data_IF_842757699797
#
_entry.id   IF_842757699797
#
_cell.length_a   1.000
_cell.length_b   1.000
_cell.length_c   1.000
_cell.angle_alpha   90.00
_cell.angle_beta   90.00
_cell.angle_gamma   90.00
#
_symmetry.space_group_name_H-M   'P 1'
#
loop_
_entity.id
_entity.type
_entity.pdbx_description
1 polymer ?
#
# COMPACT_ATOMS: atom_id res chain seq x y z
N UNK A 1 -40.09 -27.50 -25.47
CA UNK A 1 -39.16 -26.96 -25.37
C UNK A 1 -39.43 -25.85 -25.88
N UNK A 2 -38.69 -24.79 -25.10
CA UNK A 2 -38.55 -23.53 -25.63
C UNK A 2 -37.48 -22.89 -24.83
N UNK A 3 -36.37 -22.63 -25.88
CA UNK A 3 -35.28 -21.78 -26.16
C UNK A 3 -35.76 -20.49 -25.57
N UNK A 4 -34.86 -20.26 -24.01
CA UNK A 4 -35.34 -18.81 -23.39
C UNK A 4 -33.47 -18.24 -24.17
N UNK A 5 -33.22 -17.10 -24.89
CA UNK A 5 -32.26 -16.81 -24.86
C UNK A 5 -31.43 -16.43 -23.86
N UNK A 6 -30.25 -16.97 -23.99
CA UNK A 6 -28.90 -17.01 -22.83
C UNK A 6 -28.33 -15.71 -22.45
N UNK A 7 -29.17 -14.61 -22.58
CA UNK A 7 -28.74 -12.82 -21.81
C UNK A 7 -27.61 -13.48 -21.28
N UNK A 8 -26.15 -12.63 -21.75
CA UNK A 8 -24.94 -12.64 -21.38
C UNK A 8 -24.81 -12.01 -20.48
N UNK A 9 -24.81 -12.55 -19.25
CA UNK A 9 -24.03 -12.76 -17.98
C UNK A 9 -23.67 -11.12 -17.75
N UNK A 10 -24.67 -9.99 -17.08
CA UNK A 10 -24.02 -8.85 -16.67
C UNK A 10 -22.91 -9.12 -16.01
N UNK A 11 -21.79 -8.42 -16.05
CA UNK A 11 -20.66 -8.36 -15.06
C UNK A 11 -21.00 -7.64 -13.74
N UNK A 12 -20.95 -8.75 -12.83
CA UNK A 12 -21.28 -7.96 -11.59
C UNK A 12 -20.18 -7.35 -11.26
N UNK A 13 -21.01 -5.78 -10.75
CA UNK A 13 -19.76 -5.00 -10.28
C UNK A 13 -18.95 -5.17 -9.10
N UNK A 14 -17.79 -5.59 -10.01
CA UNK A 14 -16.64 -5.88 -8.55
C UNK A 14 -16.63 -4.82 -7.64
N UNK A 15 -17.02 -5.06 -5.98
CA UNK A 15 -16.71 -4.01 -5.31
C UNK A 15 -15.47 -2.52 -5.49
N UNK A 16 -16.23 -1.47 -5.52
CA UNK A 16 -15.30 -0.09 -6.11
C UNK A 16 -14.19 0.23 -4.99
N UNK A 17 -14.16 -0.48 -3.43
CA UNK A 17 -13.68 0.05 -2.63
C UNK A 17 -11.88 -0.50 -2.85
N UNK A 18 -11.74 -1.22 -3.96
CA UNK A 18 -10.39 -2.27 -4.19
C UNK A 18 -9.44 -1.40 -5.54
N UNK A 19 -8.59 -0.07 -4.86
CA UNK A 19 -8.10 0.84 -6.00
C UNK A 19 -6.32 -0.05 -6.23
N UNK A 20 -6.46 -0.95 -7.06
CA UNK A 20 -5.34 -1.34 -7.10
C UNK A 20 -4.79 -0.68 -7.76
N UNK A 21 -3.59 0.30 -6.57
CA UNK A 21 -2.27 0.87 -7.18
C UNK A 21 -0.77 -0.41 -7.92
N UNK A 22 -0.51 -0.13 -9.29
CA UNK A 22 0.74 -0.72 -10.16
C UNK A 22 1.42 0.28 -9.60
N UNK A 23 2.57 0.27 -8.88
CA UNK A 23 3.96 1.32 -9.19
C UNK A 23 4.98 0.35 -9.96
N UNK A 24 5.41 1.34 -10.60
CA UNK A 24 6.62 0.69 -11.06
C UNK A 24 7.58 1.95 -10.61
N UNK A 25 8.77 1.37 -9.39
CA UNK A 25 9.80 2.26 -9.00
C UNK A 25 11.12 1.76 -10.22
N UNK A 26 11.82 2.62 -10.55
CA UNK A 26 12.71 2.81 -11.58
C UNK A 26 13.98 3.21 -10.44
N UNK A 27 15.00 2.27 -9.93
CA UNK A 27 15.70 2.65 -9.06
C UNK A 27 17.09 2.50 -9.66
N UNK A 28 17.73 3.90 -10.53
CA UNK A 28 18.58 3.80 -11.32
C UNK A 28 18.63 3.38 -12.87
N UNK A 29 19.37 3.20 -13.40
CA UNK A 29 19.88 2.52 -14.55
C UNK A 29 19.67 1.13 -14.57
N UNK A 30 19.78 0.17 -13.43
CA UNK A 30 19.57 -0.98 -13.61
C UNK A 30 18.61 -2.08 -12.99
N UNK A 31 17.88 -1.56 -12.15
CA UNK A 31 16.89 -2.16 -11.49
C UNK A 31 15.05 -1.31 -11.95
N UNK A 32 14.14 -2.31 -12.49
CA UNK A 32 12.81 -1.68 -13.10
C UNK A 32 12.17 -2.47 -11.61
N UNK A 33 11.62 -2.05 -10.34
CA UNK A 33 10.78 -2.85 -9.26
C UNK A 33 9.35 -2.73 -9.98
N UNK A 34 8.62 -3.46 -10.48
CA UNK A 34 7.68 -3.78 -10.40
C UNK A 34 6.52 -4.71 -9.15
N UNK A 35 5.85 -3.48 -8.78
CA UNK A 35 5.11 -3.98 -7.30
C UNK A 35 3.24 -3.57 -7.78
N UNK A 36 2.46 -4.79 -7.74
CA UNK A 36 1.14 -4.90 -7.80
C UNK A 36 0.55 -4.86 -6.19
N UNK A 37 0.41 -4.08 -5.81
CA UNK A 37 0.19 -3.79 -4.24
C UNK A 37 -1.41 -3.70 -4.19
N UNK A 38 -1.96 -3.99 -3.87
CA UNK A 38 -3.70 -3.67 -3.60
C UNK A 38 -3.42 -2.35 -2.35
N UNK A 39 -4.05 -1.03 -2.56
CA UNK A 39 -3.56 -0.31 -1.50
C UNK A 39 -4.74 0.19 -0.93
N UNK A 40 -5.37 -0.39 0.54
CA UNK A 40 -6.27 0.48 0.85
C UNK A 40 -5.82 2.22 1.76
N UNK A 41 -6.90 2.47 2.16
CA UNK A 41 -6.95 4.05 1.87
C UNK A 41 -6.25 3.77 3.88
N UNK A 42 -7.40 2.87 4.17
CA UNK A 42 -7.01 2.56 5.92
C UNK A 42 -5.20 2.08 5.93
N UNK A 43 -4.80 1.19 4.65
CA UNK A 43 -3.21 0.74 5.08
C UNK A 43 -2.20 1.52 4.91
N UNK A 44 -2.63 2.90 3.90
CA UNK A 44 -1.86 3.74 3.91
C UNK A 44 -1.46 4.50 5.16
N UNK A 45 -2.52 4.78 5.91
CA UNK A 45 -2.80 6.04 7.29
C UNK A 45 -1.90 4.72 8.19
N UNK A 46 -2.39 3.99 8.32
CA UNK A 46 -1.58 2.88 9.33
C UNK A 46 -0.17 2.74 9.07
N UNK A 47 0.69 2.45 8.20
CA UNK A 47 2.12 2.20 7.43
C UNK A 47 2.29 3.88 8.08
N UNK A 48 2.28 5.49 7.59
CA UNK A 48 2.40 6.18 8.20
C UNK A 48 2.10 6.67 9.47
N UNK A 49 1.27 6.19 10.37
CA UNK A 49 1.26 5.96 11.38
C UNK A 49 2.66 5.13 12.29
N UNK A 50 2.75 4.40 11.80
CA UNK A 50 3.81 3.05 12.42
C UNK A 50 4.95 3.84 12.06
N UNK A 51 5.17 4.02 11.24
CA UNK A 51 6.48 5.00 10.54
C UNK A 51 7.02 6.17 11.53
N UNK A 52 5.84 6.95 11.66
CA UNK A 52 6.04 8.36 12.78
C UNK A 52 6.24 7.52 14.08
N UNK A 53 5.46 6.52 14.54
CA UNK A 53 5.86 5.87 15.59
C UNK A 53 7.37 5.72 16.24
N UNK A 54 7.77 4.75 15.38
CA UNK A 54 9.02 3.89 15.17
C UNK A 54 10.48 5.45 15.20
N UNK A 55 10.11 6.38 14.11
CA UNK A 55 10.90 7.77 14.10
C UNK A 55 11.08 8.14 15.42
N UNK A 56 10.13 8.63 15.72
CA UNK A 56 9.83 9.03 17.00
C UNK A 56 10.50 8.36 18.27
N UNK A 57 9.94 6.70 18.42
CA UNK A 57 10.95 6.18 19.01
C UNK A 57 12.84 6.27 19.21
N UNK A 58 13.10 5.99 18.14
CA UNK A 58 14.57 6.13 17.33
C UNK A 58 15.03 7.80 17.84
N UNK A 59 14.13 8.47 17.21
CA UNK A 59 14.79 9.68 17.88
C UNK A 59 14.97 9.99 19.37
N UNK A 60 13.74 9.66 19.96
CA UNK A 60 14.23 9.38 21.09
C UNK A 60 15.29 8.81 21.99
N UNK A 61 15.48 7.71 21.51
CA UNK A 61 16.53 6.66 22.10
C UNK A 61 17.96 7.56 21.35
N UNK A 62 18.08 8.01 20.07
CA UNK A 62 19.07 9.23 19.46
C UNK A 62 19.43 9.96 20.69
N UNK A 63 18.49 10.61 21.25
CA UNK A 63 18.18 11.98 21.87
C UNK A 63 19.14 11.87 23.46
N UNK A 64 19.05 10.48 23.63
CA UNK A 64 18.88 9.99 24.91
C UNK A 64 20.24 9.83 25.22
N UNK A 65 20.98 8.71 24.24
CA UNK A 65 22.17 8.46 24.15
C UNK A 65 23.36 9.72 23.69
N UNK A 66 22.96 10.54 23.41
CA UNK A 66 23.38 12.01 23.06
C UNK A 66 23.80 12.63 24.19
N UNK A 67 22.38 13.03 25.08
CA UNK A 67 22.93 13.64 26.35
C UNK A 67 23.60 12.96 27.31
N UNK A 68 23.75 12.01 27.43
CA UNK A 68 24.93 10.67 28.35
C UNK A 68 26.16 11.09 28.01
N UNK A 69 26.81 11.77 26.57
CA UNK A 69 28.01 11.71 26.34
C UNK A 69 28.63 12.94 26.51
N UNK A 70 27.63 14.45 27.12
CA UNK A 70 28.02 15.25 27.58
C UNK A 70 27.69 15.17 29.03
#
# INVERSE_FOLDING_TARGET
MSVVPDEPSAPVPSHPEEIRSAFELRLGRHMTLQGSARITPAGVISVGLSVSAMMLALGYLASSTRRRRY
#
